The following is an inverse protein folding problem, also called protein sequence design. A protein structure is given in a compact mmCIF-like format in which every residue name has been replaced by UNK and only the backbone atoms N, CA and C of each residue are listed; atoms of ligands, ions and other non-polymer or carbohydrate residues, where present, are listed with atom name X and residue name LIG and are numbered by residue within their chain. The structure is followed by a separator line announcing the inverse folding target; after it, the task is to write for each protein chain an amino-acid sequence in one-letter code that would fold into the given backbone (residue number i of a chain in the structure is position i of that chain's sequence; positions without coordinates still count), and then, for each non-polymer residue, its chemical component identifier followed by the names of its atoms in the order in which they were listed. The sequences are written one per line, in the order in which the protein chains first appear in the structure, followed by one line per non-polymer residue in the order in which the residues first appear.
data_IF_994738931684
#
_entry.id   IF_994738931684
#
_cell.length_a   1.000
_cell.length_b   1.000
_cell.length_c   1.000
_cell.angle_alpha   90.00
_cell.angle_beta   90.00
_cell.angle_gamma   90.00
#
_symmetry.space_group_name_H-M   'P 1'
#
loop_
_entity.id
_entity.type
_entity.pdbx_description
1 polymer ?
#
# COMPACT_ATOMS: atom_id res chain seq x y z
N UNK A 1 -16.10 -13.83 -6.53
CA UNK A 1 -15.53 -15.19 -6.61
C UNK A 1 -13.84 -14.85 -7.55
N UNK A 2 -13.86 -14.77 -8.32
CA UNK A 2 -12.16 -14.40 -8.44
C UNK A 2 -11.42 -14.46 -7.53
N UNK A 3 -11.60 -12.82 -7.47
CA UNK A 3 -10.95 -12.02 -6.87
C UNK A 3 -10.63 -12.74 -5.16
N UNK A 4 -12.21 -13.34 -4.28
CA UNK A 4 -12.00 -13.75 -3.00
C UNK A 4 -11.11 -15.23 -3.42
N UNK A 5 -10.76 -15.80 -4.44
CA UNK A 5 -10.03 -16.88 -3.90
C UNK A 5 -8.73 -16.84 -4.48
N UNK A 6 -8.20 -15.68 -4.81
CA UNK A 6 -7.20 -15.02 -5.02
C UNK A 6 -6.48 -14.76 -3.76
N UNK A 7 -7.41 -13.87 -3.35
CA UNK A 7 -7.18 -13.42 -1.84
C UNK A 7 -7.04 -14.25 -0.57
N UNK A 8 -7.98 -15.19 -0.93
CA UNK A 8 -7.66 -16.28 0.67
C UNK A 8 -6.10 -17.25 -0.04
N UNK A 9 -5.90 -17.49 -1.30
CA UNK A 9 -4.51 -18.88 -1.58
C UNK A 9 -3.44 -17.57 -1.37
N UNK A 10 -3.88 -16.60 -1.35
CA UNK A 10 -2.51 -14.99 -0.91
C UNK A 10 -2.12 -15.40 0.86
N UNK A 11 -3.83 -15.00 1.52
CA UNK A 11 -4.06 -14.86 3.03
C UNK A 11 -3.31 -16.21 3.77
N UNK A 12 -3.13 -17.95 2.87
CA UNK A 12 -2.79 -19.11 3.13
C UNK A 12 -1.62 -18.96 2.85
N UNK A 13 -1.07 -18.37 2.41
CA UNK A 13 0.68 -18.38 1.73
C UNK A 13 1.08 -17.40 2.83
N UNK A 14 0.90 -16.10 3.13
CA UNK A 14 1.02 -15.34 3.72
C UNK A 14 1.43 -15.70 5.27
N UNK A 15 0.25 -16.32 5.37
CA UNK A 15 0.19 -17.11 6.92
C UNK A 15 0.91 -18.03 7.29
N UNK A 16 1.15 -19.15 5.99
CA UNK A 16 2.24 -20.11 6.17
C UNK A 16 3.92 -19.24 6.28
N UNK A 17 4.10 -17.70 5.83
CA UNK A 17 5.26 -17.14 5.56
C UNK A 17 5.26 -16.63 6.92
N UNK A 18 4.27 -16.12 7.56
CA UNK A 18 4.22 -15.40 8.91
C UNK A 18 4.73 -16.73 9.76
N UNK A 19 4.13 -18.07 10.17
CA UNK A 19 4.15 -18.64 10.94
C UNK A 19 5.59 -19.62 10.89
N UNK A 20 6.94 -19.38 9.48
CA UNK A 20 7.97 -19.19 9.14
C UNK A 20 8.43 -18.19 9.68
N UNK A 21 8.32 -17.31 10.28
CA UNK A 21 8.82 -16.19 10.92
C UNK A 21 9.39 -15.08 10.00
N UNK A 22 8.72 -15.03 8.76
CA UNK A 22 9.28 -14.54 7.89
C UNK A 22 8.18 -12.68 7.82
N UNK A 23 8.86 -11.58 7.66
CA UNK A 23 8.44 -10.40 7.51
C UNK A 23 7.39 -10.00 6.23
N UNK A 24 6.32 -9.64 7.03
CA UNK A 24 5.10 -9.09 5.24
C UNK A 24 5.75 -8.59 4.21
N UNK A 25 7.21 -8.24 3.73
CA UNK A 25 8.09 -7.79 2.78
C UNK A 25 8.41 -8.82 2.08
N UNK A 26 9.34 -10.13 3.28
CA UNK A 26 9.51 -11.27 2.95
C UNK A 26 8.78 -11.73 1.63
N UNK A 27 7.37 -11.84 2.93
CA UNK A 27 6.47 -12.84 2.35
C UNK A 27 5.64 -12.60 0.63
N UNK A 28 5.41 -10.76 0.68
CA UNK A 28 4.89 -10.68 -0.46
C UNK A 28 6.07 -10.67 -1.43
N UNK A 29 7.16 -10.30 -1.36
CA UNK A 29 8.54 -10.77 -2.36
C UNK A 29 8.40 -12.56 -3.13
N UNK A 30 8.25 -13.10 -1.60
CA UNK A 30 8.33 -14.38 -2.31
C UNK A 30 6.98 -15.17 -2.94
N UNK A 31 5.99 -14.46 -2.72
CA UNK A 31 4.49 -14.50 -3.52
C UNK A 31 4.89 -14.00 -5.30
N UNK A 32 5.81 -12.62 -4.90
CA UNK A 32 5.50 -12.17 -6.47
C UNK A 32 6.96 -13.08 -7.39
N UNK A 33 7.76 -13.65 -6.66
CA UNK A 33 9.05 -14.75 -6.84
C UNK A 33 7.98 -16.26 -7.75
N UNK A 34 7.01 -16.61 -7.12
CA UNK A 34 6.73 -17.56 -7.07
C UNK A 34 5.39 -17.59 -8.30
N UNK A 35 4.66 -15.93 -8.60
CA UNK A 35 3.90 -15.98 -9.34
C UNK A 35 4.56 -15.38 -10.81
N UNK A 36 6.07 -15.79 -10.86
CA UNK A 36 6.91 -15.36 -11.91
C UNK A 36 7.37 -13.80 -12.08
N UNK A 37 6.79 -12.71 -11.31
CA UNK A 37 6.77 -11.66 -11.50
C UNK A 37 8.30 -10.91 -10.96
N UNK A 38 8.81 -9.95 -11.68
CA UNK A 38 10.29 -9.36 -11.06
C UNK A 38 9.24 -8.25 -9.95
N UNK A 39 10.03 -7.44 -8.59
CA UNK A 39 9.68 -6.68 -7.58
C UNK A 39 9.33 -5.59 -8.64
N UNK A 40 8.77 -4.79 -8.55
CA UNK A 40 8.82 -3.70 -9.71
C UNK A 40 7.43 -3.72 -10.97
N UNK A 41 7.25 -5.17 -11.38
CA UNK A 41 6.28 -5.37 -12.66
C UNK A 41 4.94 -5.64 -11.56
N UNK A 42 4.54 -5.91 -10.56
CA UNK A 42 3.32 -5.97 -9.66
C UNK A 42 2.41 -5.17 -10.39
N UNK A 43 2.34 -3.73 -10.41
CA UNK A 43 1.26 -3.02 -10.71
C UNK A 43 0.78 -3.50 -11.83
N UNK A 44 1.65 -4.46 -13.10
CA UNK A 44 1.37 -4.97 -14.66
C UNK A 44 0.39 -5.68 -13.88
N UNK A 45 0.66 -6.75 -12.95
CA UNK A 45 -0.09 -8.20 -12.84
C UNK A 45 -1.86 -7.45 -12.32
N UNK A 46 -2.72 -7.25 -13.82
CA UNK A 46 -3.77 -6.91 -13.31
C UNK A 46 -4.92 -7.52 -11.93
N UNK A 47 -4.45 -8.44 -11.34
CA UNK A 47 -4.76 -9.72 -10.43
C UNK A 47 -4.60 -9.38 -8.76
N UNK A 48 -3.42 -8.19 -8.86
CA UNK A 48 -2.79 -7.96 -7.52
C UNK A 48 -2.56 -6.03 -7.88
N UNK A 49 -3.94 -5.72 -7.05
CA UNK A 49 -4.42 -4.87 -6.91
C UNK A 49 -3.26 -3.81 -5.42
N UNK A 50 -2.95 -2.84 -5.40
CA UNK A 50 -2.59 -2.20 -4.09
C UNK A 50 -3.39 -2.64 -3.07
N UNK A 51 -4.37 -2.21 -3.11
CA UNK A 51 -5.66 -2.91 -2.19
C UNK A 51 -5.59 -4.36 -1.69
N UNK A 52 -5.68 -4.84 -2.59
CA UNK A 52 -5.49 -6.40 -2.23
C UNK A 52 -4.15 -7.22 -1.31
N UNK A 53 -3.15 -6.41 -2.41
CA UNK A 53 -1.62 -6.53 -1.19
C UNK A 53 -2.17 -6.17 -0.16
N UNK A 54 -2.47 -5.06 0.37
CA UNK A 54 -2.84 -4.30 1.68
C UNK A 54 -4.13 -4.88 2.54
N UNK A 55 -4.95 -5.13 1.92
CA UNK A 55 -6.03 -6.48 3.01
C UNK A 55 -5.12 -7.34 3.11
N UNK A 56 -4.52 -8.12 2.26
CA UNK A 56 -4.16 -9.50 2.70
C UNK A 56 -3.23 -9.49 3.97
N UNK A 57 -2.14 -8.13 3.57
CA UNK A 57 -0.87 -7.82 4.22
C UNK A 57 -1.82 -7.38 5.94
N UNK A 58 -2.49 -6.62 5.87
CA UNK A 58 -2.92 -6.57 7.38
C UNK A 58 -4.39 -7.77 7.67
N UNK A 59 -4.96 -8.59 6.57
CA UNK A 59 -5.54 -9.75 7.21
C UNK A 59 -4.72 -10.67 8.04
N UNK A 60 -3.22 -11.05 7.73
CA UNK A 60 -2.37 -11.76 8.06
C UNK A 60 -1.53 -11.33 9.01
N UNK A 61 -1.03 -9.76 9.28
CA UNK A 61 -0.34 -9.59 9.76
C UNK A 61 -0.59 -8.34 10.93
N UNK A 62 -2.31 -8.57 11.13
CA UNK A 62 -2.67 -7.44 11.56
C UNK A 62 -2.09 -7.01 12.80
N UNK A 63 -1.66 -7.31 13.53
CA UNK A 63 -0.82 -6.83 14.63
C UNK A 63 0.69 -6.37 14.82
N UNK A 64 1.07 -6.72 13.67
CA UNK A 64 2.48 -6.92 13.18
C UNK A 64 2.55 -6.18 12.15
N UNK A 65 1.78 -5.45 11.45
CA UNK A 65 2.19 -4.38 10.48
C UNK A 65 1.36 -3.25 10.62
N UNK A 66 2.23 -2.19 10.43
CA UNK A 66 1.71 -0.50 10.48
C UNK A 66 1.36 0.01 8.91
N UNK A 67 0.41 0.50 8.83
CA UNK A 67 0.19 1.60 7.56
C UNK A 67 1.51 2.32 7.05
N UNK A 68 2.37 2.53 7.65
CA UNK A 68 3.59 2.82 7.57
C UNK A 68 4.43 1.64 6.39
N UNK A 69 4.46 0.14 7.52
CA UNK A 69 5.08 -0.99 6.59
C UNK A 69 4.37 -1.16 5.32
N UNK A 70 3.20 -1.35 5.22
CA UNK A 70 1.94 -1.84 4.02
C UNK A 70 2.54 -0.22 3.33
N UNK A 71 2.83 0.75 3.06
CA UNK A 71 2.66 1.74 2.18
C UNK A 71 4.43 0.98 1.66
N UNK A 72 5.35 0.84 2.39
CA UNK A 72 6.78 0.81 1.85
C UNK A 72 6.42 -0.54 1.15
N UNK A 73 6.31 -1.67 1.63
CA UNK A 73 5.63 -2.86 0.86
C UNK A 73 5.26 -2.29 -0.59
N UNK A 74 3.75 -1.79 -0.56
CA UNK A 74 3.71 -1.22 -1.68
C UNK A 74 4.08 -0.40 -2.69
N UNK A 75 5.23 0.23 -2.26
CA UNK A 75 6.23 1.28 -2.79
C UNK A 75 7.30 0.08 -3.37
N UNK A 76 7.84 -0.50 -2.93
CA UNK A 76 8.67 -1.43 -3.63
C UNK A 76 8.25 -2.71 -4.45
N UNK A 77 6.72 -3.14 -4.27
CA UNK A 77 6.19 -3.55 -5.81
C UNK A 77 5.83 -3.01 -6.40
N UNK A 78 6.77 -1.26 -6.54
CA UNK A 78 6.15 -0.81 -8.26
C UNK A 78 4.65 0.40 -8.10
N UNK A 79 4.21 0.22 -6.61
CA UNK A 79 3.08 0.60 -7.18
C UNK A 79 3.23 2.71 -6.85
N UNK A 80 2.47 3.28 -7.35
CA UNK A 80 2.04 4.46 -7.69
C UNK A 80 1.63 5.48 -6.22
N UNK A 81 2.16 6.69 -6.37
CA UNK A 81 1.17 7.34 -4.75
C UNK A 81 -0.44 7.17 -4.62
N UNK A 82 -1.08 7.26 -6.05
CA UNK A 82 -2.24 7.08 -5.52
C UNK A 82 -2.94 6.09 -5.24
N UNK A 83 -2.31 4.70 -5.97
CA UNK A 83 -2.41 3.20 -5.58
C UNK A 83 -2.16 3.26 -4.22
N UNK A 84 -1.30 3.95 -3.28
CA UNK A 84 -0.83 3.23 -1.90
C UNK A 84 -1.59 4.17 -1.19
N UNK A 85 -1.88 5.46 -1.49
CA UNK A 85 -3.39 6.46 -0.91
C UNK A 85 -4.49 5.84 -0.98
N UNK A 86 -4.79 5.34 -1.95
CA UNK A 86 -6.05 4.58 -2.23
C UNK A 86 -5.87 2.90 -1.13
N UNK A 87 -5.17 2.39 -1.17
CA UNK A 87 -4.82 0.84 -0.45
C UNK A 87 -4.90 1.35 1.16
N UNK A 88 -3.78 2.44 1.47
CA UNK A 88 -3.57 2.72 2.88
C UNK A 88 -5.30 3.22 3.43
N UNK A 89 -6.05 4.04 2.36
CA UNK A 89 -7.46 4.48 3.02
C UNK A 89 -8.40 3.48 2.90
N UNK A 90 -8.36 2.41 2.00
CA UNK A 90 -9.05 1.88 2.29
C UNK A 90 -9.28 0.26 3.72
N UNK A 91 -7.66 0.28 3.52
CA UNK A 91 -7.57 -0.94 4.73
C UNK A 91 -7.55 0.12 6.30
N UNK A 92 -6.87 1.81 6.29
CA UNK A 92 -7.37 2.10 7.14
C UNK A 92 -8.06 3.46 7.38
N UNK A 93 -9.55 3.56 7.03
CA UNK A 93 -10.63 4.23 6.08
C UNK A 93 -10.45 5.40 7.60
N UNK A 94 -10.23 5.63 9.29
CA UNK A 94 -9.49 6.89 9.61
C UNK A 94 -8.51 7.39 9.48
N UNK A 95 -7.53 6.97 8.56
CA UNK A 95 -6.39 8.09 7.87
C UNK A 95 -6.93 9.26 7.86
N UNK A 96 -6.66 10.01 8.25
CA UNK A 96 -6.90 11.49 7.41
C UNK A 96 -5.87 11.98 6.48
N UNK A 97 -6.09 12.94 5.08
CA UNK A 97 -5.39 13.36 4.12
C UNK A 97 -4.30 13.85 4.39
N UNK A 98 -3.91 14.24 5.85
CA UNK A 98 -2.88 14.74 6.46
C UNK A 98 -1.78 13.56 6.61
N UNK A 99 -2.19 12.44 7.39
CA UNK A 99 -1.48 11.40 7.99
C UNK A 99 -0.98 10.48 6.83
N UNK A 100 -2.08 10.69 5.52
CA UNK A 100 -1.37 9.73 4.29
C UNK A 100 -0.79 10.70 3.34
N UNK A 101 -0.76 11.90 3.51
CA UNK A 101 0.56 12.80 3.01
C UNK A 101 2.01 12.50 3.82
N UNK A 102 1.94 12.67 5.08
CA UNK A 102 2.70 12.51 5.87
C UNK A 102 3.54 11.08 5.66
N UNK A 103 2.43 9.88 5.46
CA UNK A 103 3.01 8.73 5.36
C UNK A 103 3.59 8.68 3.80
N UNK A 104 3.24 9.22 2.64
CA UNK A 104 3.93 9.75 1.65
C UNK A 104 5.22 10.34 1.16
N UNK A 105 5.41 11.21 1.97
CA UNK A 105 6.32 12.42 2.23
C UNK A 105 7.49 11.40 3.05
N UNK A 106 7.13 10.29 3.68
CA UNK A 106 8.08 9.52 4.25
C UNK A 106 9.50 9.13 3.28
N UNK A 107 10.54 9.35 3.48
CA UNK A 107 11.58 8.97 2.68
C UNK A 107 11.97 7.30 2.09
N UNK A 108 11.02 6.61 3.00
CA UNK A 108 10.96 4.93 2.83
C UNK A 108 9.78 4.96 1.32
N UNK A 109 9.47 5.79 1.18
CA UNK A 109 8.42 5.84 0.04
C UNK A 109 8.35 6.48 -1.21
N UNK A 110 8.62 7.78 -0.86
CA UNK A 110 8.78 9.11 -1.89
C UNK A 110 10.14 9.98 -1.05
N UNK A 111 11.30 9.59 -1.92
CA UNK A 111 12.27 10.37 -1.23
C UNK A 111 12.34 12.12 -1.65
N UNK A 112 11.35 12.30 -2.29
CA UNK A 112 10.81 13.82 -2.81
C UNK A 112 9.28 13.25 -2.97
N UNK A 113 7.48 13.64 -2.56
CA UNK A 113 6.82 13.79 -3.32
C UNK A 113 6.55 15.28 -3.66
N UNK A 114 6.27 15.55 -4.98
CA UNK A 114 5.76 16.93 -5.16
C UNK A 114 4.17 17.39 -4.68
N UNK A 115 4.09 18.36 -4.70
CA UNK A 115 2.86 18.88 -4.02
C UNK A 115 1.75 18.57 -4.68
N UNK A 116 2.23 18.57 -6.36
CA UNK A 116 1.03 18.18 -7.44
C UNK A 116 0.43 16.99 -7.54
N UNK A 117 1.83 15.88 -7.03
CA UNK A 117 1.42 14.45 -6.90
C UNK A 117 0.52 13.94 -5.91
N UNK A 118 0.80 14.62 -4.66
CA UNK A 118 0.15 14.38 -3.48
C UNK A 118 -1.32 14.29 -3.75
N UNK A 119 -1.62 15.90 -4.06
CA UNK A 119 -2.39 15.99 -4.10
C UNK A 119 -3.56 15.24 -5.16
N UNK A 120 -3.26 15.34 -6.51
CA UNK A 120 -3.79 14.14 -7.01
C UNK A 120 -3.63 12.41 -6.69
N UNK A 121 -2.89 12.28 -5.37
CA UNK A 121 -3.28 10.56 -5.22
C UNK A 121 -4.44 10.74 -3.93
N UNK A 122 -4.12 12.13 -3.21
CA UNK A 122 -5.26 12.40 -2.29
C UNK A 122 -6.61 12.17 -3.18
N UNK A 123 -6.92 13.39 -3.91
CA UNK A 123 -7.90 13.62 -4.42
C UNK A 123 -8.92 12.08 -5.89
N UNK A 124 -8.05 10.98 -5.95
CA UNK A 124 -7.97 9.62 -6.51
C UNK A 124 -8.82 9.02 -5.21
N UNK A 125 -7.90 9.63 -3.86
CA UNK A 125 -8.66 8.35 -3.11
C UNK A 125 -9.94 8.89 -2.22
N UNK A 126 -10.45 9.47 -3.19
CA UNK A 126 -11.79 10.64 -2.79
C UNK A 126 -11.50 11.30 -1.74
N UNK A 127 -10.11 11.94 -1.16
CA UNK A 127 -10.29 12.95 0.02
C UNK A 127 -11.21 14.43 -0.33
N UNK A 128 -11.32 14.93 0.09
CA UNK A 128 -12.00 16.57 -0.34
C UNK A 128 -10.53 17.18 -1.01
N UNK A 129 -11.18 17.96 -2.09
CA UNK A 129 -10.40 19.00 -2.69
C UNK A 129 -9.51 19.61 -0.97
N UNK A 130 -10.38 20.93 -0.48
CA UNK A 130 -9.82 21.48 0.15
C UNK A 130 -9.29 20.40 1.80
N UNK A 131 -9.33 19.69 2.27
CA UNK A 131 -8.89 18.46 2.93
C UNK A 131 -7.64 18.18 2.42
N UNK A 132 -7.11 17.79 1.26
CA UNK A 132 -5.94 17.37 0.53
C UNK A 132 -5.31 18.58 0.54
N UNK A 133 -5.61 20.27 0.09
CA UNK A 133 -5.08 20.90 -0.38
C UNK A 133 -4.37 21.42 1.33
N UNK A 134 -5.41 21.32 2.88
CA UNK A 134 -4.90 21.88 3.92
C UNK A 134 -3.69 20.76 4.20
N UNK A 135 -3.95 19.47 3.74
CA UNK A 135 -3.00 18.50 4.01
C UNK A 135 -1.48 19.18 3.65
N UNK A 136 -1.51 19.16 2.02
CA UNK A 136 -0.08 19.58 1.51
C UNK A 136 0.35 21.00 2.23
N UNK A 137 -0.54 21.78 2.80
CA UNK A 137 -0.15 22.96 3.27
C UNK A 137 0.11 22.49 4.72
N UNK A 138 0.17 21.95 5.62
CA UNK A 138 0.18 21.44 6.91
C UNK A 138 2.03 20.78 6.46
N UNK A 139 1.72 20.00 5.65
CA UNK A 139 3.13 19.56 5.54
C UNK A 139 4.42 20.13 4.60
N UNK A 140 3.82 21.67 4.40
CA UNK A 140 5.44 22.33 3.67
C UNK A 140 5.19 22.26 2.52
N UNK A 141 4.64 21.73 1.88
CA UNK A 141 4.54 21.21 -0.02
C UNK A 141 4.11 22.19 -0.85
#
# INVERSE_FOLDING_TARGET
MANDEIKNKLVSVLASQQAQGKTPEQAVENILQALGGRVGDVSRISVLTSTLIADVLYTVYQDATTHQQTAVILRKLGYAARDITVASHAIYPQLTAQEIGQLLQNSDIYPAIDRAALLDALVYANFPKAESEQAADALGI
#
